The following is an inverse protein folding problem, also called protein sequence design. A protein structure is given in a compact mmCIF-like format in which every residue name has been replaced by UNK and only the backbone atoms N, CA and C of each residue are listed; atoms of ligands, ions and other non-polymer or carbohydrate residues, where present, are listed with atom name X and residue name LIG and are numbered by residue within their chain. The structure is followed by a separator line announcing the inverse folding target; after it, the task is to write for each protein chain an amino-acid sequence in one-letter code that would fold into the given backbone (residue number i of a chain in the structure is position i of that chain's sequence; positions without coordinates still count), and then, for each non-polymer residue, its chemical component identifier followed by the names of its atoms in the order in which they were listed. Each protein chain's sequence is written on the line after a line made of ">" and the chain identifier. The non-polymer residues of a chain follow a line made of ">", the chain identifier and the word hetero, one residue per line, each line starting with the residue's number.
data_IF_474417609738
#
_entry.id   IF_474417609738
#
_cell.length_a   1.000
_cell.length_b   1.000
_cell.length_c   1.000
_cell.angle_alpha   90.00
_cell.angle_beta   90.00
_cell.angle_gamma   90.00
#
_symmetry.space_group_name_H-M   'P 1'
#
loop_
_entity.id
_entity.type
_entity.pdbx_description
1 polymer ?
#
# COMPACT_ATOMS: atom_id res chain seq x y z
N UNK A 1 -9.92 -45.21 35.71
CA UNK A 1 -9.30 -43.48 36.30
C UNK A 1 -8.57 -43.02 34.81
N UNK A 2 -9.00 -42.96 33.77
CA UNK A 2 -8.12 -43.02 32.18
C UNK A 2 -9.09 -41.89 31.39
N UNK A 3 -10.30 -41.41 31.26
CA UNK A 3 -10.59 -41.00 30.70
C UNK A 3 -10.52 -38.96 30.75
N UNK A 4 -10.56 -39.02 32.26
CA UNK A 4 -9.94 -37.42 33.04
C UNK A 4 -8.93 -36.95 32.13
N UNK A 5 -7.73 -37.70 32.18
CA UNK A 5 -6.07 -37.61 31.67
C UNK A 5 -6.92 -37.57 30.45
N UNK A 6 -6.94 -38.14 29.50
CA UNK A 6 -7.39 -37.54 28.14
C UNK A 6 -7.46 -36.42 27.55
N UNK A 7 -8.70 -35.86 28.65
CA UNK A 7 -9.48 -34.61 28.45
C UNK A 7 -8.52 -33.54 28.24
N UNK A 8 -7.86 -33.39 29.93
CA UNK A 8 -6.59 -32.34 30.27
C UNK A 8 -5.36 -32.34 29.46
N UNK A 9 -4.85 -33.62 28.49
CA UNK A 9 -3.72 -33.44 27.55
C UNK A 9 -4.61 -33.10 26.09
N UNK A 10 -6.14 -33.15 25.69
CA UNK A 10 -6.62 -32.43 25.01
C UNK A 10 -6.98 -30.63 24.65
N UNK A 11 -7.49 -30.38 26.13
CA UNK A 11 -7.21 -28.95 26.21
C UNK A 11 -6.10 -28.64 26.35
N UNK A 12 -4.69 -29.08 26.52
CA UNK A 12 -3.57 -28.11 26.88
C UNK A 12 -2.96 -28.48 25.18
N UNK A 13 -3.54 -29.72 24.46
CA UNK A 13 -3.28 -29.25 23.09
C UNK A 13 -4.01 -28.05 21.99
N UNK A 14 -5.09 -27.81 22.85
CA UNK A 14 -6.03 -26.81 21.43
C UNK A 14 -5.02 -24.98 22.18
N UNK A 15 -4.60 -24.69 23.50
CA UNK A 15 -4.55 -23.69 24.05
C UNK A 15 -3.22 -23.32 22.99
N UNK A 16 -2.30 -24.28 22.37
CA UNK A 16 -0.83 -23.63 21.77
C UNK A 16 -1.09 -23.50 20.33
N UNK A 17 -2.13 -24.07 19.38
CA UNK A 17 -3.10 -23.94 18.30
C UNK A 17 -3.77 -22.26 18.45
N UNK A 18 -3.70 -21.45 19.27
CA UNK A 18 -4.52 -20.13 19.82
C UNK A 18 -3.30 -18.83 19.81
N UNK A 19 -2.13 -19.17 18.89
CA UNK A 19 -0.91 -18.28 18.86
C UNK A 19 -1.32 -17.21 18.04
N UNK A 20 -2.15 -16.36 17.60
CA UNK A 20 -2.21 -15.93 16.48
C UNK A 20 -0.84 -15.20 16.94
N UNK A 21 -0.29 -15.12 15.27
CA UNK A 21 1.15 -15.06 14.99
C UNK A 21 0.37 -12.88 14.18
N UNK A 22 0.53 -12.37 15.16
CA UNK A 22 0.25 -11.07 14.26
C UNK A 22 1.24 -10.41 13.05
N UNK A 23 0.67 -10.15 11.92
CA UNK A 23 1.20 -10.12 11.01
C UNK A 23 2.84 -9.20 11.17
N UNK A 24 3.99 -9.36 10.42
CA UNK A 24 4.70 -8.47 10.48
C UNK A 24 4.53 -7.44 8.97
N UNK A 25 5.50 -6.31 9.26
CA UNK A 25 5.31 -5.14 8.09
C UNK A 25 4.92 -5.28 7.10
N UNK A 26 5.53 -6.42 6.40
CA UNK A 26 4.77 -6.84 5.42
C UNK A 26 3.37 -7.95 4.99
N UNK A 27 3.04 -8.68 6.20
CA UNK A 27 1.73 -8.96 6.52
C UNK A 27 0.90 -7.77 6.36
N UNK A 28 0.90 -6.85 6.96
CA UNK A 28 0.10 -6.01 7.20
C UNK A 28 -0.18 -5.31 6.04
N UNK A 29 0.62 -4.68 5.34
CA UNK A 29 0.54 -4.36 3.74
C UNK A 29 0.11 -5.40 2.91
N UNK A 30 0.17 -6.78 3.19
CA UNK A 30 -0.52 -7.99 1.70
C UNK A 30 -2.17 -8.07 2.27
N UNK A 31 -2.17 -7.67 3.88
CA UNK A 31 -3.69 -7.47 4.39
C UNK A 31 -4.45 -6.00 3.46
N UNK A 32 -4.12 -5.10 3.90
CA UNK A 32 -4.73 -4.12 3.44
C UNK A 32 -4.66 -3.70 1.78
N UNK A 33 -4.14 -4.20 1.23
CA UNK A 33 -3.60 -4.33 -0.43
C UNK A 33 -5.11 -5.13 -0.66
N UNK A 34 -4.99 -6.64 -0.14
CA UNK A 34 -6.20 -7.64 -0.27
C UNK A 34 -7.72 -6.38 -0.21
N UNK A 35 -7.59 -5.90 0.79
CA UNK A 35 -8.52 -4.89 1.07
C UNK A 35 -9.06 -4.18 -0.40
N UNK A 36 -7.70 -3.24 -0.08
CA UNK A 36 -7.62 -2.09 -0.96
C UNK A 36 -8.13 -2.96 -2.21
N UNK A 37 -8.19 -4.03 -2.84
CA UNK A 37 -8.17 -4.77 -4.05
C UNK A 37 -9.62 -5.61 -4.15
N UNK A 38 -10.34 -5.26 -3.13
CA UNK A 38 -11.49 -6.33 -2.81
C UNK A 38 -12.81 -5.52 -3.29
N UNK A 39 -12.31 -3.71 -3.11
CA UNK A 39 -13.45 -2.71 -3.59
C UNK A 39 -13.79 -2.90 -4.83
N UNK A 40 -14.98 -2.44 -5.23
CA UNK A 40 -15.66 -2.51 -6.47
C UNK A 40 -14.83 -1.39 -7.36
N UNK A 41 -14.17 -0.58 -6.91
CA UNK A 41 -13.67 1.06 -7.61
C UNK A 41 -12.20 0.57 -8.55
N UNK A 42 -12.45 0.54 -9.66
CA UNK A 42 -11.60 0.01 -10.70
C UNK A 42 -11.17 -1.31 -11.49
N UNK A 43 -11.07 -1.45 -12.40
CA UNK A 43 -10.81 -2.45 -13.48
C UNK A 43 -10.02 -3.73 -13.14
N UNK A 44 -8.29 -2.92 -12.99
CA UNK A 44 -7.35 -3.82 -12.70
C UNK A 44 -7.02 -3.53 -11.38
N UNK A 45 -5.99 -4.89 -10.84
CA UNK A 45 -5.59 -5.05 -9.71
C UNK A 45 -4.02 -3.94 -9.23
N UNK A 46 -4.39 -4.15 -8.08
CA UNK A 46 -3.02 -3.09 -7.34
C UNK A 46 -1.93 -4.28 -7.19
N UNK A 47 -0.61 -3.81 -7.25
CA UNK A 47 0.42 -4.68 -6.58
C UNK A 47 1.21 -3.43 -5.50
N UNK A 48 1.73 -4.16 -4.91
CA UNK A 48 3.07 -3.46 -3.62
C UNK A 48 3.76 -3.23 -4.62
N UNK A 49 4.63 -1.44 -4.75
CA UNK A 49 5.38 -1.07 -5.73
C UNK A 49 6.70 -1.05 -4.50
N UNK A 50 6.59 -0.36 -3.44
CA UNK A 50 7.78 0.40 -2.49
C UNK A 50 7.11 0.63 -1.54
N UNK A 51 8.03 0.56 -0.45
CA UNK A 51 7.73 1.40 0.96
C UNK A 51 8.04 2.88 0.63
N UNK A 52 7.48 3.71 1.14
CA UNK A 52 7.48 5.23 1.18
C UNK A 52 9.11 5.76 1.93
N UNK A 53 9.66 6.49 0.73
CA UNK A 53 10.84 6.85 1.08
C UNK A 53 10.70 8.26 2.43
N UNK A 54 12.11 7.27 3.48
CA UNK A 54 12.26 7.96 4.61
C UNK A 54 12.06 9.65 4.77
N UNK A 55 12.27 10.02 3.74
CA UNK A 55 11.99 11.44 3.31
C UNK A 55 10.41 12.23 3.99
N UNK A 56 9.71 11.60 3.33
CA UNK A 56 8.59 11.68 3.72
C UNK A 56 7.35 10.91 5.00
N UNK A 57 7.89 10.07 5.68
CA UNK A 57 7.90 9.63 7.03
C UNK A 57 8.05 10.36 7.83
N UNK A 58 9.24 11.08 8.00
CA UNK A 58 9.61 12.04 8.68
C UNK A 58 8.81 13.20 8.75
N UNK A 59 7.99 13.56 7.56
CA UNK A 59 7.03 14.46 8.25
C UNK A 59 5.21 14.25 8.48
N UNK A 60 5.41 13.02 8.47
CA UNK A 60 3.97 12.09 9.06
C UNK A 60 3.78 12.36 10.59
N UNK A 61 4.99 12.55 11.37
CA UNK A 61 4.97 12.57 12.73
C UNK A 61 5.14 11.01 13.14
N UNK A 62 5.74 10.99 14.25
CA UNK A 62 5.45 9.56 15.25
C UNK A 62 4.04 8.80 15.26
N UNK A 63 3.19 8.94 14.60
CA UNK A 63 2.43 7.91 13.95
C UNK A 63 2.97 6.52 13.69
N UNK A 64 2.38 5.59 14.09
CA UNK A 64 2.95 4.02 14.07
C UNK A 64 2.02 3.80 12.63
N UNK A 65 2.21 4.78 11.80
CA UNK A 65 1.41 4.51 10.72
C UNK A 65 2.70 3.84 9.37
N UNK A 66 2.04 3.15 8.64
CA UNK A 66 2.96 2.37 7.38
C UNK A 66 2.43 3.06 6.08
N UNK A 67 3.41 3.91 5.70
CA UNK A 67 3.29 4.28 4.17
C UNK A 67 4.18 3.82 2.95
N UNK A 68 3.23 3.40 2.13
CA UNK A 68 4.13 2.40 1.02
C UNK A 68 3.65 2.90 -0.22
N UNK A 69 3.31 2.73 -1.16
CA UNK A 69 3.57 2.66 -2.98
C UNK A 69 2.66 1.60 -3.36
N UNK A 70 1.56 1.96 -4.33
CA UNK A 70 0.82 0.72 -4.97
C UNK A 70 0.89 1.14 -6.29
N UNK A 71 0.88 0.05 -7.14
CA UNK A 71 1.44 0.36 -8.60
C UNK A 71 0.17 -0.72 -9.64
N UNK A 72 -0.84 -0.23 -10.18
CA UNK A 72 -1.89 -0.59 -10.81
C UNK A 72 -1.29 -2.01 -12.16
N UNK A 73 -1.65 -2.82 -12.26
CA UNK A 73 -1.66 -4.29 -12.92
C UNK A 73 -2.16 -4.46 -13.96
N UNK A 74 -1.46 -4.66 -14.74
CA UNK A 74 -2.25 -5.32 -16.35
C UNK A 74 -3.75 -6.78 -16.04
N UNK A 75 -3.79 -7.28 -14.93
CA UNK A 75 -4.52 -8.06 -14.43
C UNK A 75 -5.75 -7.38 -14.28
N UNK A 76 -7.04 -7.87 -14.63
CA UNK A 76 -8.36 -7.23 -14.38
C UNK A 76 -8.88 -7.84 -13.52
N UNK A 77 -9.67 -7.44 -12.61
CA UNK A 77 -10.39 -7.52 -11.78
C UNK A 77 -11.52 -8.76 -11.60
N UNK A 78 -11.66 -8.85 -13.14
CA UNK A 78 -12.88 -9.52 -13.39
C UNK A 78 -12.66 -11.15 -13.52
N UNK A 79 -11.10 -11.62 -13.73
CA UNK A 79 -10.60 -12.57 -13.74
C UNK A 79 -9.66 -13.56 -12.86
N UNK A 80 -10.05 -14.16 -12.22
CA UNK A 80 -9.04 -14.98 -10.99
C UNK A 80 -7.58 -15.01 -11.45
N UNK A 81 -6.82 -14.30 -11.00
CA UNK A 81 -5.48 -13.90 -11.05
C UNK A 81 -4.65 -14.19 -10.20
N UNK A 82 -3.58 -14.92 -10.35
CA UNK A 82 -2.31 -14.70 -9.44
C UNK A 82 -1.57 -13.59 -9.35
N UNK A 83 -1.92 -12.30 -8.61
CA UNK A 83 -1.55 -11.28 -8.58
C UNK A 83 0.22 -11.23 -8.47
N UNK A 84 0.99 -12.27 -8.37
CA UNK A 84 1.87 -12.29 -8.02
C UNK A 84 2.96 -12.45 -9.34
N UNK A 85 2.13 -13.11 -10.32
CA UNK A 85 2.42 -13.11 -12.12
C UNK A 85 2.06 -12.20 -12.40
N UNK A 86 1.36 -10.75 -12.02
CA UNK A 86 0.48 -9.58 -12.63
C UNK A 86 1.59 -8.93 -12.73
N UNK A 87 2.23 -8.44 -14.04
CA UNK A 87 3.31 -7.52 -14.31
C UNK A 87 2.68 -6.19 -14.27
N UNK A 88 3.72 -4.64 -13.67
CA UNK A 88 2.72 -3.13 -13.68
C UNK A 88 2.55 -2.85 -15.07
N UNK A 89 1.17 -2.56 -14.93
CA UNK A 89 1.19 -1.51 -16.65
C UNK A 89 1.72 -0.52 -16.73
N UNK A 90 2.03 -0.28 -17.65
CA UNK A 90 3.53 0.73 -18.29
C UNK A 90 2.57 2.18 -17.91
N UNK A 91 1.66 2.13 -18.02
CA UNK A 91 0.71 3.66 -17.84
C UNK A 91 -0.36 3.22 -16.74
N UNK A 92 0.11 2.72 -16.10
CA UNK A 92 -0.65 1.80 -14.43
C UNK A 92 -0.26 3.06 -13.44
N UNK A 93 -1.53 3.39 -12.85
CA UNK A 93 -1.77 4.67 -11.78
C UNK A 93 -1.12 3.98 -10.91
N UNK A 94 -0.35 4.95 -10.15
CA UNK A 94 0.40 5.20 -9.11
C UNK A 94 0.38 5.66 -7.75
N UNK A 95 -0.68 4.95 -6.62
CA UNK A 95 -1.29 5.40 -5.45
C UNK A 95 0.21 5.42 -4.08
N UNK A 96 -0.53 6.13 -3.24
CA UNK A 96 0.55 6.48 -2.22
C UNK A 96 -0.54 5.94 -1.12
N UNK A 97 -0.14 4.86 -0.20
CA UNK A 97 -1.00 4.51 0.85
C UNK A 97 -0.20 4.98 2.33
N UNK A 98 -1.62 5.12 3.55
CA UNK A 98 -1.54 4.86 4.70
C UNK A 98 -1.69 3.70 5.22
N UNK A 99 -1.54 3.47 5.91
CA UNK A 99 -2.18 1.91 6.87
C UNK A 99 -1.62 2.68 8.43
N UNK A 100 -3.03 2.70 9.17
CA UNK A 100 -2.65 3.11 10.01
C UNK A 100 -2.97 1.83 11.13
N UNK A 101 -2.29 1.34 11.96
CA UNK A 101 -2.05 -0.13 13.15
C UNK A 101 -3.43 -0.12 13.63
N UNK A 102 -4.51 1.09 14.10
CA UNK A 102 -5.25 1.11 14.85
C UNK A 102 -6.47 1.15 13.69
N UNK A 103 -6.28 1.55 13.10
CA UNK A 103 -7.69 1.35 11.98
C UNK A 103 -7.72 0.35 10.60
N UNK A 104 -8.44 -0.37 10.79
CA UNK A 104 -8.80 -1.63 9.40
C UNK A 104 -8.87 -1.16 8.04
N UNK A 105 -9.06 0.44 8.04
CA UNK A 105 -9.08 0.75 6.45
C UNK A 105 -7.88 1.12 6.36
N UNK A 106 -7.35 1.12 4.80
CA UNK A 106 -5.96 1.83 4.13
C UNK A 106 -6.50 3.17 3.72
N UNK A 107 -6.04 4.15 3.88
CA UNK A 107 -6.26 4.67 2.76
C UNK A 107 -5.38 5.12 1.23
N UNK A 108 -5.29 5.17 0.54
CA UNK A 108 -4.77 5.72 -1.26
C UNK A 108 -4.78 6.60 -1.44
N UNK A 109 -4.07 7.31 -2.19
CA UNK A 109 -3.82 8.59 -2.93
C UNK A 109 -3.31 8.38 -4.20
N UNK A 110 -3.68 8.82 -5.34
CA UNK A 110 -3.40 8.78 -6.65
C UNK A 110 -2.73 9.98 -6.81
N UNK A 111 -1.32 9.42 -7.00
CA UNK A 111 -0.71 10.06 -7.34
C UNK A 111 -0.58 10.56 -9.09
N UNK A 112 -1.68 11.44 -9.52
CA UNK A 112 -2.07 11.61 -10.67
C UNK A 112 -0.76 12.77 -11.72
N UNK A 113 -0.31 12.35 -12.47
CA UNK A 113 0.53 12.71 -13.29
C UNK A 113 -0.21 13.82 -14.24
N UNK A 114 -1.71 13.96 -14.03
CA UNK A 114 -2.29 14.83 -14.75
C UNK A 114 -3.56 15.69 -13.94
N UNK A 115 -2.56 16.54 -13.47
CA UNK A 115 -3.36 17.62 -13.80
C UNK A 115 -2.94 18.67 -15.04
N UNK A 116 -4.04 18.39 -16.00
CA UNK A 116 -4.17 19.27 -16.99
C UNK A 116 -4.95 20.50 -16.28
N UNK A 117 -4.53 21.23 -15.55
CA UNK A 117 -5.11 22.54 -15.29
C UNK A 117 -5.26 23.47 -16.48
N UNK A 118 -6.60 23.13 -17.07
CA UNK A 118 -6.92 24.51 -18.22
C UNK A 118 -6.16 25.54 -17.40
N UNK A 119 -5.71 26.27 -18.51
CA UNK A 119 -5.21 27.17 -18.40
C UNK A 119 -6.10 28.40 -18.08
N UNK A 120 -6.35 28.65 -17.31
CA UNK A 120 -6.93 30.26 -17.17
C UNK A 120 -6.31 30.83 -16.83
N UNK A 121 -5.58 31.50 -17.53
CA UNK A 121 -4.42 32.58 -17.66
C UNK A 121 -4.25 33.46 -16.48
N UNK A 122 -3.91 33.08 -15.70
CA UNK A 122 -3.53 34.24 -14.56
C UNK A 122 -2.11 33.42 -13.97
N UNK A 123 -0.80 34.13 -13.73
CA UNK A 123 0.20 33.60 -12.87
C UNK A 123 -0.27 34.02 -12.05
N UNK A 124 -0.50 33.18 -11.00
CA UNK A 124 -0.42 32.58 -9.22
C UNK A 124 0.56 32.98 -8.88
N UNK A 125 1.43 33.53 -8.10
CA UNK A 125 2.75 33.44 -7.82
C UNK A 125 2.67 32.60 -6.56
N UNK A 126 2.98 31.37 -6.73
CA UNK A 126 3.48 29.68 -6.37
C UNK A 126 3.97 30.29 -4.90
N UNK A 127 2.80 29.86 -4.09
CA UNK A 127 3.19 29.59 -2.56
C UNK A 127 4.49 29.24 -2.04
N UNK A 128 4.68 29.10 -0.49
CA UNK A 128 5.60 27.32 -0.11
C UNK A 128 5.06 27.04 0.07
N UNK A 129 3.62 26.35 0.31
CA UNK A 129 2.99 25.34 0.31
C UNK A 129 3.19 24.33 -1.57
N UNK A 130 3.22 25.25 -2.57
CA UNK A 130 3.01 25.10 -3.82
C UNK A 130 4.91 24.19 -3.88
N UNK A 131 5.65 24.78 -3.20
CA UNK A 131 7.03 24.35 -3.48
C UNK A 131 7.28 23.24 -3.04
N UNK A 132 6.89 23.30 -1.66
CA UNK A 132 6.78 22.01 -0.93
C UNK A 132 6.15 20.79 -1.73
N UNK A 133 4.82 20.91 -2.31
CA UNK A 133 4.42 19.61 -2.74
C UNK A 133 5.29 19.53 -3.85
N UNK A 134 5.70 20.47 -4.64
CA UNK A 134 6.54 20.46 -5.88
C UNK A 134 7.60 19.28 -5.89
N UNK A 135 8.20 19.44 -4.67
CA UNK A 135 9.49 18.71 -3.95
C UNK A 135 9.20 17.01 -3.59
N UNK A 136 7.63 17.36 -2.81
CA UNK A 136 7.62 16.15 -2.35
C UNK A 136 7.45 15.15 -3.49
N UNK A 137 6.28 15.68 -4.88
CA UNK A 137 6.57 14.78 -5.96
C UNK A 137 7.70 14.35 -6.96
N UNK A 138 8.61 15.49 -6.82
CA UNK A 138 9.93 15.15 -7.40
C UNK A 138 10.78 14.26 -6.81
N UNK A 139 10.51 13.94 -5.25
CA UNK A 139 10.94 12.68 -4.79
C UNK A 139 10.47 11.48 -4.83
N UNK A 140 8.88 11.67 -5.09
CA UNK A 140 8.56 10.61 -4.90
C UNK A 140 8.75 10.10 -6.58
N UNK A 141 8.68 10.65 -7.65
CA UNK A 141 9.05 10.40 -9.16
C UNK A 141 10.17 9.57 -9.28
N UNK A 142 11.42 10.30 -8.45
CA UNK A 142 12.62 9.83 -8.50
C UNK A 142 12.71 8.95 -7.64
N UNK A 143 12.43 8.33 -6.88
CA UNK A 143 12.15 6.88 -6.28
C UNK A 143 11.97 6.44 -7.53
N UNK A 144 9.79 6.15 -7.52
CA UNK A 144 9.06 5.42 -8.79
C UNK A 144 10.26 5.21 -9.71
N UNK A 145 11.22 6.12 -10.54
CA UNK A 145 11.89 5.62 -11.90
C UNK A 145 13.57 4.79 -11.21
N UNK A 146 13.78 4.76 -10.27
CA UNK A 146 14.72 4.36 -9.51
C UNK A 146 13.95 2.80 -9.10
N UNK A 147 12.90 2.74 -8.73
CA UNK A 147 12.62 0.89 -8.60
C UNK A 147 12.15 0.09 -9.40
N UNK A 148 11.30 0.88 -10.54
CA UNK A 148 11.23 0.62 -12.01
C UNK A 148 12.07 0.40 -12.82
N UNK A 149 13.59 0.81 -12.52
CA UNK A 149 14.39 1.12 -13.31
C UNK A 149 14.41 -0.91 -13.50
N UNK A 150 14.95 -1.27 -14.67
CA UNK A 150 15.62 -2.79 -14.86
C UNK A 150 17.13 -3.03 -14.31
N UNK A 151 16.89 -4.16 -13.39
CA UNK A 151 18.39 -4.40 -12.88
C UNK A 151 19.06 -4.93 -14.02
N UNK A 152 19.83 -4.57 -14.76
CA UNK A 152 20.70 -5.33 -15.80
C UNK A 152 21.78 -5.78 -15.36
#
# INVERSE_FOLDING_TARGET
>A
MKVWQCVLWISALTLQMARSQSPDQDGWIREALDLYNQREDGEFFFKFLSDLPDVLLEEEGDSPAIGFLIKETDCPKSEDCDLEKCDYRKDGEVKVCTLYREEEDVKCVSLSKNSRTRRAGTKRKCNFLCKLKEKLRTVITSHIDKVLRPQG
#
